data_IF_762472325697
#
_entry.id   IF_762472325697
#
_cell.length_a   1.000
_cell.length_b   1.000
_cell.length_c   1.000
_cell.angle_alpha   90.00
_cell.angle_beta   90.00
_cell.angle_gamma   90.00
#
_symmetry.space_group_name_H-M   'P 1'
#
loop_
_entity.id
_entity.type
_entity.pdbx_description
1 polymer ?
#
# COMPACT_ATOMS: atom_id res chain seq x y z
N UNK A 1 13.33 -6.85 -5.38
CA UNK A 1 14.49 -7.39 -4.66
C UNK A 1 13.97 -9.60 -4.84
N UNK A 2 14.45 -10.01 -5.75
CA UNK A 2 13.97 -11.35 -5.72
C UNK A 2 14.42 -12.08 -4.38
N UNK A 3 15.90 -11.82 -3.34
CA UNK A 3 16.38 -13.06 -2.46
C UNK A 3 15.58 -12.11 -1.74
N UNK A 4 14.83 -11.12 -1.18
CA UNK A 4 14.34 -10.65 -0.01
C UNK A 4 12.89 -11.13 -0.12
N UNK A 5 12.41 -11.52 -1.59
CA UNK A 5 10.60 -12.01 -1.45
C UNK A 5 11.16 -13.61 -1.22
N UNK A 6 12.11 -14.54 -1.85
CA UNK A 6 12.41 -15.43 -0.76
C UNK A 6 12.01 -16.17 0.39
N UNK A 7 13.13 -15.10 1.11
CA UNK A 7 12.95 -14.81 2.51
C UNK A 7 11.96 -14.70 3.09
N UNK A 8 11.54 -13.80 3.20
CA UNK A 8 9.64 -13.38 3.46
C UNK A 8 8.94 -14.36 2.96
N UNK A 9 8.92 -15.58 1.63
CA UNK A 9 7.95 -16.41 2.03
C UNK A 9 8.48 -17.40 2.68
N UNK A 10 9.85 -17.82 3.40
CA UNK A 10 10.03 -19.13 4.14
C UNK A 10 9.82 -18.79 5.36
N UNK A 11 9.89 -17.11 5.61
CA UNK A 11 9.45 -16.65 7.17
C UNK A 11 7.66 -16.71 6.97
N UNK A 12 7.14 -16.35 5.87
CA UNK A 12 5.61 -16.78 6.36
C UNK A 12 5.33 -18.21 6.73
N UNK A 13 6.01 -18.90 5.19
CA UNK A 13 5.30 -20.51 5.69
C UNK A 13 5.81 -21.50 6.83
N UNK A 14 6.75 -20.47 7.09
CA UNK A 14 6.89 -21.49 8.77
C UNK A 14 6.10 -20.90 10.04
N UNK A 15 5.45 -19.97 9.43
CA UNK A 15 4.24 -19.39 10.75
C UNK A 15 2.78 -19.73 9.99
N UNK A 16 2.55 -20.44 9.26
CA UNK A 16 1.33 -21.05 8.43
C UNK A 16 0.31 -19.79 7.95
N UNK A 17 1.48 -18.48 7.30
CA UNK A 17 1.24 -17.47 6.87
C UNK A 17 1.40 -17.46 5.45
N UNK A 18 0.75 -16.65 4.43
CA UNK A 18 0.76 -16.24 3.07
C UNK A 18 1.62 -15.18 2.75
N UNK A 19 2.15 -14.93 1.85
CA UNK A 19 2.89 -13.72 0.99
C UNK A 19 1.98 -13.41 -0.11
N UNK A 20 1.97 -12.11 0.02
CA UNK A 20 1.13 -11.98 -1.18
C UNK A 20 2.06 -10.67 -1.94
N UNK A 21 2.40 -10.66 -2.51
CA UNK A 21 3.81 -9.74 -2.81
C UNK A 21 2.75 -9.23 -4.34
N UNK A 22 3.07 -7.86 -4.51
CA UNK A 22 2.68 -6.86 -5.15
C UNK A 22 3.25 -7.34 -6.61
N UNK A 23 2.52 -7.14 -7.47
CA UNK A 23 3.58 -7.07 -9.07
C UNK A 23 3.93 -5.65 -9.02
N UNK A 24 5.51 -5.68 -9.12
CA UNK A 24 6.85 -5.05 -9.19
C UNK A 24 6.36 -3.34 -9.57
N UNK A 25 5.49 -3.26 -10.61
CA UNK A 25 5.25 -1.98 -11.44
C UNK A 25 4.94 -1.11 -10.23
N UNK A 26 3.98 -1.93 -9.22
CA UNK A 26 2.94 -0.91 -8.25
C UNK A 26 4.22 -1.18 -6.62
N UNK A 27 5.40 -1.54 -6.92
CA UNK A 27 6.47 -1.51 -5.95
C UNK A 27 7.20 -0.47 -5.57
N UNK A 28 6.91 0.34 -6.95
CA UNK A 28 7.52 2.37 -6.62
C UNK A 28 6.45 3.23 -6.51
N UNK A 29 6.48 3.90 -5.64
CA UNK A 29 5.79 5.31 -5.90
C UNK A 29 4.62 5.27 -7.15
N UNK A 30 3.87 5.16 -6.80
CA UNK A 30 2.78 5.26 -8.10
C UNK A 30 1.20 6.33 -7.94
N UNK A 31 0.75 6.67 -8.99
CA UNK A 31 -0.59 7.26 -8.26
C UNK A 31 -1.85 6.34 -7.74
N UNK A 32 -1.57 5.34 -8.20
CA UNK A 32 -2.55 4.05 -8.59
C UNK A 32 -2.75 3.53 -6.51
N UNK A 33 -1.78 3.75 -5.68
CA UNK A 33 -1.98 3.43 -4.50
C UNK A 33 -2.49 4.71 -3.79
N UNK A 34 -2.14 6.06 -4.21
CA UNK A 34 -3.24 6.97 -3.59
C UNK A 34 -4.58 7.24 -4.06
N UNK A 35 -4.75 6.36 -5.29
CA UNK A 35 -6.42 6.70 -5.56
C UNK A 35 -7.28 5.81 -5.10
N UNK A 36 -6.20 4.51 -4.59
CA UNK A 36 -6.86 3.62 -4.56
C UNK A 36 -7.35 3.75 -2.82
N UNK A 37 -6.27 4.66 -1.95
CA UNK A 37 -6.69 4.78 -0.66
C UNK A 37 -7.44 5.77 -0.39
N UNK A 38 -7.63 7.26 -1.07
CA UNK A 38 -8.57 7.91 -1.48
C UNK A 38 -10.02 7.59 -1.81
N UNK A 39 -10.01 6.62 -2.46
CA UNK A 39 -11.23 5.31 -2.99
C UNK A 39 -12.26 5.24 -1.81
N UNK A 40 -11.26 3.99 -0.91
CA UNK A 40 -11.65 3.75 0.44
C UNK A 40 -12.14 4.51 1.53
N UNK A 41 -11.48 5.18 1.27
CA UNK A 41 -11.64 7.27 2.32
C UNK A 41 -13.09 7.42 1.76
N UNK A 42 -13.48 7.92 0.57
CA UNK A 42 -14.14 8.06 0.19
C UNK A 42 -15.26 7.28 0.81
N UNK A 43 -15.31 6.10 0.23
CA UNK A 43 -16.29 4.96 0.09
C UNK A 43 -16.97 4.93 1.88
N UNK A 44 -15.69 5.03 2.60
CA UNK A 44 -16.20 5.49 4.20
C UNK A 44 -16.73 6.50 4.85
N UNK A 45 -17.16 7.21 3.67
CA UNK A 45 -17.36 8.77 3.87
C UNK A 45 -16.39 9.88 4.99
N UNK A 46 -15.14 9.18 4.33
CA UNK A 46 -14.37 10.38 4.56
C UNK A 46 -14.03 11.73 3.98
N UNK A 47 -14.60 12.62 3.68
CA UNK A 47 -13.81 13.89 2.96
C UNK A 47 -13.14 14.86 3.46
N UNK A 48 -12.81 15.58 2.63
CA UNK A 48 -11.83 16.58 3.43
C UNK A 48 -12.12 17.65 2.58
N UNK A 49 -12.67 19.04 3.23
CA UNK A 49 -12.57 20.28 2.53
C UNK A 49 -11.35 20.65 1.85
N UNK A 50 -11.38 21.52 0.65
CA UNK A 50 -10.12 22.52 0.26
C UNK A 50 -9.29 22.92 1.26
N UNK A 51 -10.26 23.86 2.42
CA UNK A 51 -9.29 24.52 2.97
C UNK A 51 -8.78 23.56 3.96
N UNK A 52 -8.73 22.40 4.16
CA UNK A 52 -7.93 21.60 5.26
C UNK A 52 -7.02 20.25 4.32
N UNK A 53 -7.04 20.90 2.67
CA UNK A 53 -5.92 19.72 1.97
C UNK A 53 -4.43 20.63 1.63
N UNK A 54 -4.21 21.02 2.77
CA UNK A 54 -2.89 21.71 2.90
C UNK A 54 -2.11 20.37 2.57
N UNK A 55 -0.53 20.52 2.84
CA UNK A 55 0.60 19.79 2.67
C UNK A 55 1.27 19.76 3.87
N UNK A 56 1.66 18.79 4.00
CA UNK A 56 2.36 18.22 5.74
C UNK A 56 3.63 17.60 5.19
N UNK A 57 4.77 18.50 5.69
CA UNK A 57 6.01 17.23 5.36
C UNK A 57 6.16 16.19 6.38
N UNK A 58 6.03 16.47 7.64
CA UNK A 58 6.14 15.87 8.89
C UNK A 58 5.01 15.93 9.30
#
# INVERSE_FOLDING_TARGET
>A
NRRLQEMLSSMCSARGARLCPTDERFCVDNGAMIAQAGWEMLRAGHVTPLSQSGITQR
#
